data_IF_222943131040
#
_entry.id   IF_222943131040
#
_cell.length_a   1.000
_cell.length_b   1.000
_cell.length_c   1.000
_cell.angle_alpha   90.00
_cell.angle_beta   90.00
_cell.angle_gamma   90.00
#
_symmetry.space_group_name_H-M   'P 1'
#
loop_
_entity.id
_entity.type
_entity.pdbx_description
1 polymer ?
#
# COMPACT_ATOMS: atom_id res chain seq x y z
N UNK A 1 -9.71 29.26 -23.02
CA UNK A 1 -8.93 28.06 -22.85
C UNK A 1 -7.18 28.36 -22.64
N UNK A 2 -7.00 29.36 -23.03
CA UNK A 2 -5.43 29.45 -22.59
C UNK A 2 -5.34 29.65 -20.82
N UNK A 3 -6.27 30.24 -20.00
CA UNK A 3 -6.45 30.48 -18.47
C UNK A 3 -6.51 29.07 -17.88
N UNK A 4 -6.86 28.29 -19.02
CA UNK A 4 -7.13 26.89 -18.30
C UNK A 4 -5.87 25.70 -18.25
N UNK A 5 -5.35 26.82 -19.83
CA UNK A 5 -3.90 25.78 -19.67
C UNK A 5 -2.81 26.47 -19.09
N UNK A 6 -3.47 27.59 -18.55
CA UNK A 6 -2.04 28.35 -17.49
C UNK A 6 -2.26 27.78 -15.96
N UNK A 7 -3.36 27.51 -15.73
CA UNK A 7 -3.64 26.86 -14.29
C UNK A 7 -3.27 25.55 -14.35
N UNK A 8 -3.27 24.91 -15.24
CA UNK A 8 -2.98 23.04 -15.36
C UNK A 8 -1.37 23.07 -15.25
N UNK A 9 -0.14 23.99 -16.05
CA UNK A 9 0.74 24.54 -15.80
C UNK A 9 1.47 24.49 -14.34
N UNK A 10 0.93 25.23 -13.76
CA UNK A 10 1.12 26.25 -12.52
C UNK A 10 0.77 25.04 -11.37
N UNK A 11 -0.05 24.14 -11.50
CA UNK A 11 -0.19 23.25 -10.68
C UNK A 11 0.75 22.00 -10.49
N UNK A 12 1.08 21.96 -12.05
CA UNK A 12 2.22 20.84 -12.39
C UNK A 12 3.79 21.03 -11.41
N UNK A 13 3.90 22.18 -11.84
CA UNK A 13 4.98 22.41 -11.19
C UNK A 13 5.57 22.94 -9.76
N UNK A 14 4.33 23.24 -9.13
CA UNK A 14 4.42 23.33 -7.73
C UNK A 14 3.85 22.45 -6.75
N UNK A 15 4.22 20.88 -7.47
CA UNK A 15 3.88 19.72 -7.07
C UNK A 15 4.83 18.42 -6.04
N UNK A 16 6.14 18.98 -5.96
CA UNK A 16 7.34 18.36 -5.49
C UNK A 16 7.30 17.24 -4.37
N UNK A 17 6.44 18.12 -3.41
CA UNK A 17 5.55 17.20 -2.28
C UNK A 17 4.70 16.16 -2.57
N UNK A 18 4.18 15.96 -3.91
CA UNK A 18 3.41 14.66 -3.93
C UNK A 18 4.02 13.50 -4.48
N UNK A 19 5.34 13.84 -4.24
CA UNK A 19 6.40 12.32 -4.92
C UNK A 19 7.29 11.61 -3.13
N UNK A 20 6.89 12.71 -2.01
CA UNK A 20 7.53 12.15 -0.84
C UNK A 20 6.67 11.42 0.23
N UNK A 21 6.06 10.16 -0.73
CA UNK A 21 5.57 9.19 0.23
C UNK A 21 6.84 8.83 1.15
N UNK A 22 6.78 9.78 2.59
CA UNK A 22 7.28 8.75 3.82
C UNK A 22 7.20 7.63 4.16
N UNK A 23 7.93 6.88 4.02
CA UNK A 23 8.04 5.77 3.95
C UNK A 23 8.50 5.24 5.39
N UNK A 24 7.20 5.51 6.10
CA UNK A 24 7.39 4.25 7.33
C UNK A 24 8.27 3.02 7.53
N UNK A 25 9.32 3.42 7.58
CA UNK A 25 10.15 2.05 7.21
C UNK A 25 10.29 1.16 8.39
N UNK A 26 9.84 -0.18 8.34
CA UNK A 26 9.42 -1.00 9.42
C UNK A 26 10.87 -1.59 9.84
N UNK A 27 10.97 -1.47 11.19
CA UNK A 27 12.19 -2.19 11.95
C UNK A 27 11.72 -3.41 11.97
N UNK A 28 13.23 -4.52 12.35
CA UNK A 28 12.73 -5.66 12.98
C UNK A 28 14.40 -5.70 13.90
N UNK A 29 14.05 -6.47 14.72
CA UNK A 29 15.24 -6.06 15.65
C UNK A 29 16.08 -7.72 15.27
N UNK A 30 17.47 -7.83 15.07
CA UNK A 30 18.15 -9.16 14.97
C UNK A 30 19.07 -9.32 16.13
N UNK A 31 18.78 -9.93 16.96
CA UNK A 31 19.53 -10.38 18.12
C UNK A 31 19.40 -8.73 19.23
N UNK A 32 20.55 -7.75 18.78
CA UNK A 32 20.82 -6.47 19.60
C UNK A 32 20.80 -5.30 18.32
N UNK A 33 20.44 -5.72 17.03
CA UNK A 33 20.64 -4.87 15.99
C UNK A 33 19.02 -4.34 15.76
N UNK A 34 18.88 -3.15 15.40
CA UNK A 34 17.70 -2.90 14.71
C UNK A 34 18.47 -2.48 12.83
N UNK A 35 17.10 -2.95 12.22
CA UNK A 35 17.41 -3.75 10.93
C UNK A 35 16.05 -3.25 10.07
N UNK A 36 16.11 -2.09 8.89
CA UNK A 36 15.21 -1.69 8.26
C UNK A 36 14.93 -3.07 7.66
N UNK A 37 13.43 -3.72 7.72
CA UNK A 37 13.03 -4.47 7.00
C UNK A 37 12.34 -4.20 5.30
N UNK A 38 12.21 -2.76 5.43
CA UNK A 38 11.77 -2.04 4.08
C UNK A 38 12.88 -1.01 3.66
N UNK A 39 13.63 -1.39 2.66
CA UNK A 39 14.58 -0.01 2.24
C UNK A 39 14.56 0.92 1.55
N UNK A 40 12.80 0.77 0.64
CA UNK A 40 12.65 1.97 0.07
C UNK A 40 11.00 1.69 0.37
N UNK A 41 10.00 2.25 -0.63
CA UNK A 41 8.76 2.13 -0.62
C UNK A 41 8.38 1.02 -2.11
N UNK A 42 9.36 0.89 -2.49
CA UNK A 42 9.41 -0.41 -3.80
C UNK A 42 10.59 -1.45 -3.08
N UNK A 43 10.44 -1.78 -2.53
CA UNK A 43 12.15 -2.74 -2.18
C UNK A 43 11.36 -3.01 -0.72
N UNK A 44 10.40 -3.72 -0.50
CA UNK A 44 9.35 -4.21 0.67
C UNK A 44 10.31 -5.57 1.11
N UNK A 45 10.76 -5.61 2.47
CA UNK A 45 11.67 -6.89 3.00
C UNK A 45 12.58 -7.39 2.58
N UNK A 46 13.50 -6.13 1.53
CA UNK A 46 14.58 -6.39 1.23
C UNK A 46 15.65 -6.45 2.38
N UNK A 47 15.47 -5.70 3.53
CA UNK A 47 16.93 -6.12 4.46
C UNK A 47 16.52 -6.98 5.15
N UNK A 48 15.76 -7.69 5.44
CA UNK A 48 16.14 -9.38 5.64
C UNK A 48 16.12 -10.08 4.65
N UNK A 49 16.36 -9.82 3.77
CA UNK A 49 16.83 -10.53 2.65
C UNK A 49 18.06 -12.04 2.75
N UNK A 50 19.06 -10.86 2.82
CA UNK A 50 20.30 -11.65 3.11
C UNK A 50 20.31 -12.88 4.42
N UNK A 51 19.37 -12.24 5.43
CA UNK A 51 18.60 -13.28 6.51
C UNK A 51 18.25 -14.36 6.05
N UNK A 52 17.48 -14.35 5.53
CA UNK A 52 16.19 -15.07 5.32
C UNK A 52 16.74 -15.94 4.29
N UNK A 53 17.65 -15.88 3.46
CA UNK A 53 18.43 -16.73 2.55
C UNK A 53 18.76 -17.98 3.10
N UNK A 54 19.09 -17.99 3.72
CA UNK A 54 19.86 -18.78 4.76
C UNK A 54 19.22 -20.13 4.89
N UNK A 55 17.35 -19.94 4.51
CA UNK A 55 16.97 -21.21 4.56
C UNK A 55 15.81 -21.14 3.36
N UNK A 56 15.77 -22.26 2.37
CA UNK A 56 15.34 -22.16 1.53
C UNK A 56 13.67 -22.05 1.58
N UNK A 57 12.84 -22.47 2.99
CA UNK A 57 11.49 -21.69 2.75
C UNK A 57 10.84 -20.95 3.37
N UNK A 58 12.22 -20.27 4.09
CA UNK A 58 12.12 -19.08 4.34
C UNK A 58 12.28 -17.66 3.35
N UNK A 59 12.63 -18.07 2.17
CA UNK A 59 13.53 -17.28 1.06
C UNK A 59 11.86 -17.57 0.14
N UNK A 60 11.69 -18.80 0.22
CA UNK A 60 10.48 -18.88 -0.77
C UNK A 60 9.46 -18.35 -0.35
N UNK A 61 8.57 -18.07 1.41
CA UNK A 61 7.94 -16.83 1.49
C UNK A 61 8.64 -15.69 1.41
N UNK A 62 9.31 -15.19 1.65
CA UNK A 62 9.74 -13.38 1.36
C UNK A 62 9.73 -13.52 -0.10
N UNK A 63 10.01 -14.39 -1.14
CA UNK A 63 10.21 -13.52 -2.42
C UNK A 63 8.23 -13.59 -2.96
N UNK A 64 7.99 -15.03 -2.59
CA UNK A 64 6.04 -14.29 -2.80
C UNK A 64 5.95 -12.97 -2.04
N UNK A 65 6.36 -12.99 -0.95
CA UNK A 65 6.18 -11.43 -0.22
C UNK A 65 6.32 -10.14 -1.18
N UNK A 66 7.28 -10.75 -1.80
CA UNK A 66 8.60 -9.27 -2.51
C UNK A 66 7.60 -9.09 -3.50
N UNK A 67 7.29 -10.31 -4.71
CA UNK A 67 6.36 -10.40 -5.59
C UNK A 67 5.31 -9.85 -5.49
N UNK A 68 4.28 -10.30 -4.50
CA UNK A 68 2.77 -10.06 -3.97
C UNK A 68 2.97 -8.06 -4.02
N UNK A 69 4.36 -7.55 -3.94
CA UNK A 69 4.21 -5.98 -3.11
C UNK A 69 4.69 -5.88 -4.49
N UNK A 70 5.00 -6.31 -5.81
CA UNK A 70 5.26 -5.57 -7.31
C UNK A 70 4.26 -4.99 -7.41
N UNK A 71 4.31 -3.66 -8.08
CA UNK A 71 2.83 -2.59 -8.60
C UNK A 71 2.59 -3.59 -9.81
N UNK A 72 1.55 -4.33 -9.60
CA UNK A 72 0.51 -4.88 -10.42
C UNK A 72 -0.55 -3.56 -11.23
N UNK A 73 0.27 -3.32 -12.48
CA UNK A 73 -0.51 -1.91 -13.28
C UNK A 73 -2.11 -2.84 -12.98
N UNK A 74 -2.42 -3.82 -13.48
CA UNK A 74 -3.68 -4.74 -13.85
C UNK A 74 -4.91 -4.19 -12.45
N UNK A 75 -4.18 -3.84 -11.18
CA UNK A 75 -4.70 -3.25 -10.44
C UNK A 75 -4.94 -1.94 -10.06
N UNK A 76 -4.28 -1.25 -10.09
CA UNK A 76 -4.11 0.09 -10.49
C UNK A 76 -5.56 0.68 -11.79
N UNK A 77 -5.49 0.16 -12.61
CA UNK A 77 -6.12 0.32 -13.54
C UNK A 77 -7.67 0.82 -12.87
N UNK A 78 -8.61 -0.14 -11.89
CA UNK A 78 -10.01 0.60 -11.74
C UNK A 78 -9.84 2.10 -10.86
N UNK A 79 -8.78 2.00 -10.19
CA UNK A 79 -8.36 3.28 -9.43
C UNK A 79 -8.35 4.25 -10.24
N UNK A 80 -7.27 4.24 -11.48
CA UNK A 80 -7.56 5.32 -12.93
C UNK A 80 -8.82 5.86 -13.67
N UNK A 81 -9.30 4.54 -13.60
CA UNK A 81 -10.49 4.31 -14.32
C UNK A 81 -11.82 4.96 -13.19
N UNK A 82 -12.06 4.65 -12.27
CA UNK A 82 -12.55 5.54 -11.53
C UNK A 82 -12.28 6.79 -11.15
N UNK A 83 -11.11 7.09 -11.23
CA UNK A 83 -11.14 8.65 -11.14
C UNK A 83 -11.20 9.57 -12.66
N UNK A 84 -10.96 9.22 -13.99
CA UNK A 84 -11.59 9.50 -14.83
C UNK A 84 -13.05 8.72 -14.80
N UNK A 85 -13.91 8.22 -14.78
CA UNK A 85 -15.37 8.81 -14.58
C UNK A 85 -16.18 9.72 -13.28
N UNK A 86 -15.27 9.95 -12.39
CA UNK A 86 -15.81 11.03 -11.58
C UNK A 86 -15.12 12.21 -11.83
N UNK A 87 -14.22 12.73 -12.71
CA UNK A 87 -13.54 13.74 -13.39
C UNK A 87 -14.53 14.07 -14.71
N UNK A 88 -15.27 13.30 -15.50
CA UNK A 88 -15.89 13.17 -16.77
C UNK A 88 -17.58 13.47 -16.21
N UNK A 89 -17.76 12.85 -14.45
CA UNK A 89 -18.97 12.88 -14.29
C UNK A 89 -19.11 14.83 -14.04
N UNK A 90 -17.93 15.29 -13.35
CA UNK A 90 -18.17 16.49 -12.79
C UNK A 90 -17.89 17.62 -14.37
N UNK A 91 -17.46 17.31 -15.12
CA UNK A 91 -17.54 18.17 -16.45
C UNK A 91 -18.99 17.86 -17.23
N UNK A 92 -20.10 16.86 -17.00
CA UNK A 92 -21.15 16.30 -17.08
C UNK A 92 -22.10 17.48 -16.79
N UNK A 93 -23.10 18.00 -17.84
CA UNK A 93 -24.08 18.69 -17.84
C UNK A 93 -25.15 18.19 -16.30
N UNK A 94 -25.71 19.00 -15.84
CA UNK A 94 -26.01 19.06 -14.20
C UNK A 94 -27.53 18.19 -14.56
N UNK A 95 -27.43 18.67 -15.47
CA UNK A 95 -29.05 17.67 -15.62
C UNK A 95 -29.41 16.46 -16.38
N UNK A 96 -28.20 15.87 -16.73
CA UNK A 96 -28.20 14.41 -17.63
C UNK A 96 -28.31 13.18 -16.53
N UNK A 97 -29.01 12.37 -16.33
CA UNK A 97 -28.84 11.00 -15.92
C UNK A 97 -27.59 10.43 -15.74
N UNK A 98 -27.00 10.38 -16.91
CA UNK A 98 -25.37 9.73 -16.78
C UNK A 98 -24.09 10.71 -16.20
N UNK A 99 -24.60 11.47 -15.55
CA UNK A 99 -24.06 12.46 -14.53
C UNK A 99 -23.31 11.72 -13.09
N UNK A 100 -25.15 11.62 -12.70
CA UNK A 100 -25.00 10.55 -11.13
C UNK A 100 -24.62 9.33 -11.49
N UNK A 101 -24.65 8.89 -12.73
CA UNK A 101 -24.59 7.32 -13.01
C UNK A 101 -22.67 7.26 -13.12
N UNK A 102 -22.26 8.08 -13.91
CA UNK A 102 -20.62 8.52 -13.50
C UNK A 102 -19.77 8.92 -12.19
N UNK A 103 -20.31 9.83 -11.43
CA UNK A 103 -20.32 10.18 -10.44
C UNK A 103 -20.26 8.90 -9.04
N UNK A 104 -21.81 8.42 -9.21
CA UNK A 104 -21.73 6.93 -8.28
C UNK A 104 -21.12 5.61 -8.84
N UNK A 105 -20.65 5.17 -10.20
CA UNK A 105 -19.50 4.08 -10.64
C UNK A 105 -18.67 4.45 -10.59
N UNK A 106 -18.05 5.83 -10.33
CA UNK A 106 -16.37 6.33 -10.20
C UNK A 106 -16.19 6.11 -8.55
N UNK A 107 -16.78 6.72 -8.00
CA UNK A 107 -16.62 6.55 -6.16
C UNK A 107 -16.85 5.23 -6.03
N UNK A 108 -18.09 4.04 -6.68
CA UNK A 108 -17.90 2.87 -5.87
C UNK A 108 -16.37 2.04 -6.80
N UNK A 109 -16.22 2.37 -7.60
CA UNK A 109 -15.08 1.62 -8.27
C UNK A 109 -13.24 2.02 -7.69
N UNK A 110 -13.76 3.44 -6.68
CA UNK A 110 -12.79 3.70 -5.96
C UNK A 110 -12.33 2.50 -4.67
N UNK A 111 -13.78 2.54 -4.01
CA UNK A 111 -13.97 1.67 -3.01
C UNK A 111 -13.47 0.45 -3.15
N UNK A 112 -14.05 0.03 -4.42
CA UNK A 112 -13.60 -1.85 -4.19
C UNK A 112 -12.11 -1.82 -4.89
N UNK A 113 -11.45 -0.77 -5.31
CA UNK A 113 -10.25 -0.72 -5.82
C UNK A 113 -9.24 -0.80 -4.32
N UNK A 114 -9.68 0.44 -3.66
CA UNK A 114 -9.03 0.49 -2.62
C UNK A 114 -9.05 -0.51 -1.43
N UNK A 115 -10.65 -1.46 -0.88
CA UNK A 115 -10.63 -2.49 -0.57
C UNK A 115 -9.79 -3.84 -1.22
N UNK A 116 -9.91 -4.09 -2.38
CA UNK A 116 -9.34 -4.78 -3.19
C UNK A 116 -7.58 -5.09 -2.72
N UNK A 117 -7.16 -3.61 -3.04
CA UNK A 117 -5.63 -3.37 -2.59
C UNK A 117 -5.52 -3.49 -1.32
N UNK A 118 -6.25 -3.51 -0.29
CA UNK A 118 -6.14 -3.22 1.29
C UNK A 118 -6.38 -5.01 1.49
N UNK A 119 -6.68 -5.89 1.03
CA UNK A 119 -7.31 -7.23 1.37
C UNK A 119 -6.32 -7.93 0.55
N UNK A 120 -5.51 -7.66 -0.10
CA UNK A 120 -4.42 -8.50 -1.01
C UNK A 120 -3.03 -7.93 -0.25
N UNK A 121 -3.00 -6.77 0.06
CA UNK A 121 -1.65 -6.33 1.26
C UNK A 121 -1.66 -6.70 2.64
N UNK A 122 -2.82 -7.13 3.22
CA UNK A 122 -2.99 -8.10 4.04
C UNK A 122 -2.95 -9.30 4.09
N UNK A 123 -3.53 -9.94 2.96
CA UNK A 123 -3.18 -11.61 2.85
C UNK A 123 -1.67 -11.71 2.35
N UNK A 124 -1.01 -10.44 1.54
CA UNK A 124 0.48 -10.89 1.47
C UNK A 124 1.47 -10.34 2.67
N UNK A 125 1.20 -9.91 3.52
CA UNK A 125 1.77 -9.04 5.12
C UNK A 125 2.00 -10.95 5.51
N UNK A 126 0.90 -11.89 5.53
CA UNK A 126 0.98 -13.00 6.22
C UNK A 126 2.94 -13.82 5.85
N UNK A 127 2.81 -13.90 4.69
CA UNK A 127 3.93 -14.08 3.67
C UNK A 127 5.22 -13.63 4.50
N UNK A 128 5.46 -12.70 4.55
CA UNK A 128 6.30 -12.14 5.74
C UNK A 128 6.44 -12.20 6.97
N UNK A 129 5.11 -12.75 7.43
CA UNK A 129 5.37 -13.44 9.02
C UNK A 129 6.09 -14.85 9.18
N UNK A 130 5.39 -15.55 8.21
CA UNK A 130 5.75 -16.81 8.12
C UNK A 130 7.30 -17.08 7.64
N UNK A 131 7.88 -16.34 6.63
CA UNK A 131 9.18 -16.29 6.21
C UNK A 131 9.99 -16.26 7.36
N UNK A 132 9.51 -15.06 8.56
CA UNK A 132 10.27 -15.20 9.61
C UNK A 132 10.35 -16.30 10.68
N UNK A 133 9.15 -16.68 11.27
CA UNK A 133 8.77 -17.66 11.85
C UNK A 133 9.84 -19.14 11.73
N UNK A 134 9.71 -19.68 10.09
CA UNK A 134 10.09 -20.67 9.39
C UNK A 134 11.77 -20.53 9.70
N UNK A 135 12.23 -19.27 9.75
CA UNK A 135 13.37 -18.52 10.04
C UNK A 135 14.07 -19.04 11.26
N UNK A 136 13.42 -18.67 12.09
CA UNK A 136 13.54 -18.37 14.01
C UNK A 136 13.19 -19.59 14.46
N UNK A 137 12.49 -21.14 13.69
CA UNK A 137 12.75 -21.95 14.20
C UNK A 137 13.96 -22.78 13.94
N UNK A 138 14.81 -22.23 13.42
CA UNK A 138 15.97 -23.25 12.33
C UNK A 138 17.15 -22.84 12.60
N UNK A 139 16.70 -20.95 13.06
CA UNK A 139 17.98 -20.48 12.95
C UNK A 139 18.43 -19.43 14.18
N UNK A 140 19.68 -18.59 14.79
CA UNK A 140 19.86 -17.89 15.63
C UNK A 140 20.53 -17.04 15.18
N UNK A 141 20.76 -16.06 14.94
CA UNK A 141 19.83 -14.99 16.12
C UNK A 141 18.31 -14.74 15.54
N UNK A 142 17.51 -15.23 16.50
CA UNK A 142 16.17 -14.78 16.35
C UNK A 142 15.56 -13.52 16.20
N UNK A 143 14.63 -13.02 14.47
CA UNK A 143 14.23 -11.96 14.14
C UNK A 143 12.89 -11.54 14.98
N UNK A 144 12.87 -10.58 15.82
CA UNK A 144 11.92 -10.11 16.48
C UNK A 144 10.91 -8.74 15.21
N UNK A 145 10.16 -9.13 14.80
CA UNK A 145 9.34 -8.21 13.78
C UNK A 145 7.80 -8.26 14.85
N UNK A 146 7.63 -6.91 15.10
CA UNK A 146 6.83 -6.70 15.57
C UNK A 146 5.60 -5.46 14.74
N UNK A 147 4.99 -6.13 13.78
CA UNK A 147 4.17 -4.77 12.65
C UNK A 147 3.16 -4.19 13.73
N UNK A 148 3.53 -4.44 15.11
CA UNK A 148 1.88 -3.62 16.27
C UNK A 148 3.11 -2.26 16.60
N UNK A 149 4.43 -2.25 16.38
CA UNK A 149 5.00 -0.94 16.64
C UNK A 149 4.96 0.51 15.51
N UNK A 150 4.29 0.29 14.41
CA UNK A 150 4.01 1.21 13.49
C UNK A 150 2.76 1.52 13.87
N UNK A 151 1.51 1.08 14.81
CA UNK A 151 0.12 1.66 14.45
C UNK A 151 0.17 2.80 16.04
N UNK A 152 1.32 3.07 16.94
CA UNK A 152 1.31 3.73 17.55
C UNK A 152 1.95 5.24 17.46
N UNK A 153 2.41 5.55 16.33
CA UNK A 153 3.00 6.77 15.70
C UNK A 153 2.19 7.11 14.70
N UNK A 154 0.93 6.57 13.93
CA UNK A 154 -0.24 6.70 12.92
C UNK A 154 -1.59 7.24 13.20
N UNK A 155 -1.87 8.76 12.92
CA UNK A 155 -3.15 8.73 13.30
C UNK A 155 -3.81 7.93 11.93
N UNK A 156 -4.50 6.72 12.45
CA UNK A 156 -5.33 6.03 12.24
C UNK A 156 -6.81 6.52 12.46
N UNK A 157 -7.67 6.70 11.58
CA UNK A 157 -9.25 6.64 11.59
C UNK A 157 -9.87 5.01 12.46
N UNK A 158 -9.78 5.00 13.02
CA UNK A 158 -10.54 3.91 14.36
C UNK A 158 -11.91 3.90 14.02
N UNK A 159 -12.65 3.25 12.82
CA UNK A 159 -14.05 3.23 12.71
C UNK A 159 -14.19 2.00 14.14
N UNK A 160 -14.51 1.81 14.92
CA UNK A 160 -15.21 1.66 16.20
C UNK A 160 -16.69 1.28 15.57
N UNK A 161 -16.97 0.03 15.01
CA UNK A 161 -18.47 -0.07 15.07
C UNK A 161 -18.61 -0.99 16.03
N UNK A 162 -19.15 0.00 17.31
CA UNK A 162 -19.67 -0.57 18.67
C UNK A 162 -21.16 -1.47 18.38
N UNK A 163 -20.88 -2.96 18.44
CA UNK A 163 -21.96 -3.78 18.41
C UNK A 163 -22.72 -3.24 19.77
N UNK A 164 -23.64 -2.53 20.24
CA UNK A 164 -24.72 -2.81 21.04
C UNK A 164 -25.19 -3.71 20.87
N UNK A 165 -25.66 -5.15 22.28
CA UNK A 165 -26.27 -5.90 22.20
C UNK A 165 -27.00 -5.54 23.62
#
# INVERSE_FOLDING_TARGET
MIYILLVMTVVIVDAPWLLAAESCSRVATIGHQDVLVDINSTQKGAGLRYYLEKDPVAKMYLDRYQEGNRIRWQNTAFGTLGSILIFTGLLTNRHSGNRDAMLVGGGAAMIINFLVAKTYKNANERNLVRAIEHYNQRNLPRIDFSPARQFAGGKGIMLNIGKEF
#
